data_IF_937614090571
#
_entry.id   IF_937614090571
#
_cell.length_a   1.000
_cell.length_b   1.000
_cell.length_c   1.000
_cell.angle_alpha   90.00
_cell.angle_beta   90.00
_cell.angle_gamma   90.00
#
_symmetry.space_group_name_H-M   'P 1'
#
loop_
_entity.id
_entity.type
_entity.pdbx_description
1 polymer ?
#
# COMPACT_ATOMS: atom_id res chain seq x y z
N UNK A 1 -4.07 3.24 40.45
CA UNK A 1 -2.98 3.13 39.68
C UNK A 1 -3.27 2.56 38.24
N UNK A 2 -3.11 3.75 37.79
CA UNK A 2 -3.64 3.59 36.34
C UNK A 2 -2.83 3.12 35.33
N UNK A 3 -2.71 2.03 34.39
CA UNK A 3 -2.05 1.08 34.06
C UNK A 3 -2.03 2.24 32.48
N UNK A 4 -0.81 3.19 32.34
CA UNK A 4 -0.52 3.86 31.32
C UNK A 4 -0.04 2.78 30.03
N UNK A 5 -0.79 2.12 29.24
CA UNK A 5 -0.42 1.78 28.16
C UNK A 5 0.38 2.30 27.11
N UNK A 6 1.39 2.71 27.00
CA UNK A 6 2.22 3.10 25.55
C UNK A 6 1.72 2.86 24.48
N UNK A 7 0.78 2.87 23.47
CA UNK A 7 0.21 2.45 22.20
C UNK A 7 1.52 3.11 21.57
N UNK A 8 2.33 2.10 21.18
CA UNK A 8 2.91 1.84 20.04
C UNK A 8 2.52 1.70 18.82
N UNK A 9 2.27 2.87 17.44
CA UNK A 9 1.86 2.24 16.33
C UNK A 9 2.42 0.77 15.90
N UNK A 10 1.84 0.01 16.62
CA UNK A 10 1.60 -1.45 15.55
C UNK A 10 0.79 -0.57 14.59
N UNK A 11 0.68 -1.39 13.13
CA UNK A 11 0.01 -1.31 12.37
C UNK A 11 -1.34 -1.48 12.58
N UNK A 12 -2.12 -1.00 13.64
CA UNK A 12 -3.02 -1.20 14.57
C UNK A 12 -4.19 -0.54 13.33
N UNK A 13 -4.34 -1.59 12.21
CA UNK A 13 -5.60 -1.39 11.29
C UNK A 13 -6.54 -1.52 12.10
N UNK A 14 -7.21 -0.07 12.00
CA UNK A 14 -8.72 0.39 12.37
C UNK A 14 -9.35 -0.14 12.46
N UNK A 15 -9.61 -1.38 11.94
CA UNK A 15 -10.81 -2.57 11.78
C UNK A 15 -10.93 -2.70 13.04
N UNK A 16 -12.39 -1.96 12.71
CA UNK A 16 -13.16 -2.18 14.14
C UNK A 16 -13.70 -3.54 14.32
N UNK A 17 -13.28 -4.73 14.76
CA UNK A 17 -13.69 -6.23 14.95
C UNK A 17 -11.99 -6.51 15.34
N UNK A 18 -11.46 -6.29 16.25
CA UNK A 18 -10.48 -7.08 16.83
C UNK A 18 -9.90 -8.35 16.60
N UNK A 19 -9.16 -8.66 15.49
CA UNK A 19 -8.45 -9.37 15.18
C UNK A 19 -6.86 -9.27 15.71
N UNK A 20 -6.89 -8.88 17.25
CA UNK A 20 -5.82 -8.33 18.19
C UNK A 20 -5.12 -9.75 18.48
N UNK A 21 -4.16 -10.31 17.32
CA UNK A 21 -3.28 -11.78 17.76
C UNK A 21 -2.76 -11.13 18.82
N UNK A 22 -2.91 -11.45 20.16
CA UNK A 22 -1.69 -11.04 21.45
C UNK A 22 -0.43 -11.71 20.86
N UNK A 23 0.47 -11.43 20.34
CA UNK A 23 1.50 -11.70 19.93
C UNK A 23 2.30 -12.17 21.58
N UNK A 24 3.44 -13.55 20.98
CA UNK A 24 4.14 -13.86 22.48
C UNK A 24 4.67 -12.73 23.29
N UNK A 25 4.86 -12.20 24.19
CA UNK A 25 5.55 -11.40 25.32
C UNK A 25 6.10 -11.84 26.34
N UNK A 26 7.46 -11.51 26.08
CA UNK A 26 8.37 -11.69 27.67
C UNK A 26 8.69 -10.47 28.12
N UNK A 27 8.80 -10.42 29.24
CA UNK A 27 9.38 -9.36 30.57
C UNK A 27 10.88 -9.75 30.21
N UNK A 28 11.93 -8.74 30.42
CA UNK A 28 13.02 -9.27 30.68
C UNK A 28 13.61 -8.55 32.27
N UNK A 29 14.43 -8.81 32.79
CA UNK A 29 15.00 -8.61 33.85
C UNK A 29 15.31 -7.29 34.16
N UNK A 30 15.91 -5.90 32.70
CA UNK A 30 16.05 -5.38 32.73
C UNK A 30 15.33 -4.13 32.29
N UNK A 31 14.42 -4.41 32.12
CA UNK A 31 13.41 -3.52 31.88
C UNK A 31 12.57 -3.48 30.67
N UNK A 32 13.18 -4.52 29.58
CA UNK A 32 13.20 -4.22 28.32
C UNK A 32 12.01 -5.66 28.31
N UNK A 33 11.30 -5.43 26.95
CA UNK A 33 9.99 -6.43 26.64
C UNK A 33 10.60 -6.62 25.33
N UNK A 34 10.30 -8.05 25.02
CA UNK A 34 10.22 -8.51 23.82
C UNK A 34 9.05 -8.99 23.03
N UNK A 35 8.95 -8.71 21.73
CA UNK A 35 7.14 -9.94 21.64
C UNK A 35 7.42 -10.01 19.73
N UNK A 36 7.18 -11.54 19.91
CA UNK A 36 6.91 -11.75 18.84
C UNK A 36 5.69 -11.72 18.04
N UNK A 37 5.36 -12.12 17.10
CA UNK A 37 4.00 -11.66 16.60
C UNK A 37 3.69 -11.49 14.69
N UNK A 38 2.83 -11.98 14.16
CA UNK A 38 2.76 -12.13 12.73
C UNK A 38 1.66 -12.54 12.25
N UNK A 39 1.51 -13.17 10.55
CA UNK A 39 0.77 -13.29 10.11
C UNK A 39 0.61 -14.83 9.18
N UNK A 40 0.07 -16.21 8.67
CA UNK A 40 0.47 -16.97 7.55
C UNK A 40 -0.89 -16.79 6.30
N UNK A 41 -0.78 -16.05 5.86
CA UNK A 41 -1.91 -16.60 4.69
C UNK A 41 -1.95 -17.54 3.52
N UNK A 42 -2.85 -17.75 3.25
CA UNK A 42 -2.83 -18.58 1.84
C UNK A 42 -3.96 -18.65 1.25
N UNK A 43 -4.09 -18.24 -0.31
CA UNK A 43 -5.23 -17.98 -0.97
C UNK A 43 -5.11 -18.75 -2.15
N UNK A 44 -6.08 -19.23 -2.61
CA UNK A 44 -6.41 -20.30 -3.94
C UNK A 44 -7.27 -19.29 -4.92
N UNK A 45 -6.09 -18.71 -6.14
CA UNK A 45 -6.43 -17.89 -6.58
C UNK A 45 -6.76 -18.34 -8.27
N UNK A 46 -8.11 -18.35 -8.29
CA UNK A 46 -8.12 -18.49 -9.73
C UNK A 46 -8.38 -16.93 -10.55
N UNK A 47 -7.27 -16.87 -11.53
CA UNK A 47 -7.20 -15.67 -12.32
C UNK A 47 -7.49 -16.30 -14.35
N UNK A 48 -8.38 -15.18 -14.72
CA UNK A 48 -9.05 -15.39 -15.65
C UNK A 48 -8.32 -13.99 -16.39
N UNK A 49 -7.16 -13.68 -17.40
CA UNK A 49 -7.07 -12.60 -18.19
C UNK A 49 -7.59 -12.98 -19.78
N UNK A 50 -8.12 -11.62 -20.73
CA UNK A 50 -8.62 -11.39 -21.61
C UNK A 50 -8.01 -9.87 -22.13
N UNK A 51 -7.52 -10.25 -22.66
CA UNK A 51 -6.83 -9.28 -23.94
C UNK A 51 -7.57 -8.62 -25.00
N UNK A 52 -8.33 -7.27 -25.34
CA UNK A 52 -8.91 -6.96 -26.39
C UNK A 52 -7.71 -6.33 -27.47
N UNK A 53 -6.71 -6.64 -27.44
CA UNK A 53 -5.50 -5.95 -27.90
C UNK A 53 -4.62 -5.47 -27.33
N UNK A 54 -3.17 -5.23 -27.35
CA UNK A 54 -2.63 -4.65 -26.14
C UNK A 54 -2.48 -3.38 -25.78
N UNK A 55 -3.04 -3.02 -24.07
CA UNK A 55 -2.47 -1.63 -23.96
C UNK A 55 -0.87 -1.49 -23.56
N UNK A 56 -1.01 -0.82 -24.56
CA UNK A 56 0.68 -0.63 -24.40
C UNK A 56 0.91 0.96 -23.76
N UNK A 57 -0.15 1.83 -23.03
CA UNK A 57 0.48 2.86 -22.70
C UNK A 57 0.97 3.00 -21.29
N UNK A 58 1.78 3.66 -21.34
CA UNK A 58 2.77 3.49 -20.05
C UNK A 58 1.67 3.93 -18.62
N UNK A 59 2.18 2.65 -17.79
CA UNK A 59 1.38 2.72 -16.09
C UNK A 59 -0.21 1.64 -16.26
N UNK A 60 -0.07 0.98 -17.61
CA UNK A 60 -1.34 -0.27 -17.56
C UNK A 60 -0.55 -1.43 -16.25
N UNK A 61 -1.55 -1.78 -15.66
CA UNK A 61 -1.07 -2.91 -15.01
C UNK A 61 -1.86 -4.58 -15.25
N UNK A 62 -2.88 -4.51 -15.56
CA UNK A 62 -3.54 -5.70 -16.46
C UNK A 62 -2.50 -6.17 -17.38
N UNK A 63 -2.47 -7.18 -17.08
CA UNK A 63 -1.35 -7.76 -18.34
C UNK A 63 -2.00 -8.22 -19.68
N UNK A 64 -1.28 -7.98 -20.94
CA UNK A 64 -1.46 -8.16 -21.97
C UNK A 64 -1.75 -9.67 -22.87
N UNK A 65 -1.22 -10.55 -21.85
CA UNK A 65 -1.50 -12.20 -22.49
C UNK A 65 -2.71 -12.48 -21.85
N UNK A 66 -3.22 -13.54 -22.53
CA UNK A 66 -4.86 -14.16 -22.36
C UNK A 66 -4.61 -14.98 -21.74
N UNK A 67 -4.59 -15.69 -19.84
CA UNK A 67 -4.68 -16.85 -19.59
C UNK A 67 -5.76 -17.07 -18.57
N UNK A 68 -5.78 -18.55 -18.41
CA UNK A 68 -6.08 -19.17 -17.11
C UNK A 68 -5.46 -19.51 -16.40
N UNK A 69 -5.17 -19.73 -14.88
CA UNK A 69 -4.14 -20.05 -14.00
C UNK A 69 -4.97 -19.69 -12.61
N UNK A 70 -4.83 -21.24 -12.61
CA UNK A 70 -5.18 -20.89 -10.47
C UNK A 70 -3.49 -21.36 -9.91
N UNK A 71 -3.62 -20.44 -8.84
CA UNK A 71 -2.46 -20.61 -7.80
C UNK A 71 -2.83 -20.31 -6.65
N UNK A 72 -2.26 -21.27 -5.60
CA UNK A 72 -1.84 -21.01 -4.12
C UNK A 72 -1.16 -19.62 -3.76
N UNK A 73 -1.23 -18.79 -2.88
CA UNK A 73 -0.63 -17.60 -3.10
C UNK A 73 -0.48 -16.71 -2.11
N UNK A 74 0.03 -15.78 -1.53
CA UNK A 74 0.14 -14.95 -0.66
C UNK A 74 -0.90 -14.13 -1.49
N UNK A 75 -2.05 -13.37 -0.18
CA UNK A 75 -2.56 -11.73 -0.50
C UNK A 75 -2.17 -10.66 -0.75
N UNK A 76 -2.60 -10.11 -0.87
CA UNK A 76 -2.20 -8.40 -0.52
C UNK A 76 -1.23 -8.25 0.41
N UNK A 77 -1.63 -8.53 2.44
CA UNK A 77 -0.90 -8.11 3.34
C UNK A 77 0.25 -9.47 2.75
N UNK A 78 1.13 -9.54 3.07
CA UNK A 78 2.54 -10.39 2.86
C UNK A 78 2.06 -11.22 4.34
N UNK A 79 2.52 -13.02 4.17
CA UNK A 79 3.04 -13.38 5.25
C UNK A 79 3.98 -12.63 6.09
N UNK A 80 4.04 -12.67 7.47
CA UNK A 80 5.45 -12.05 7.86
C UNK A 80 5.22 -12.18 9.17
N UNK A 81 6.28 -12.47 10.22
CA UNK A 81 6.89 -12.77 11.56
C UNK A 81 7.42 -10.87 11.74
N UNK A 82 7.27 -10.62 13.14
CA UNK A 82 7.52 -9.51 13.77
C UNK A 82 8.43 -9.52 14.67
N UNK A 83 9.62 -9.10 15.30
CA UNK A 83 9.99 -9.36 16.48
C UNK A 83 10.63 -7.98 16.80
N UNK A 84 9.91 -7.32 18.42
CA UNK A 84 9.63 -6.16 18.53
C UNK A 84 10.85 -6.12 20.26
N UNK A 85 11.52 -5.36 20.29
CA UNK A 85 12.45 -4.66 21.61
C UNK A 85 12.17 -3.67 22.09
N UNK A 86 11.48 -3.37 23.78
CA UNK A 86 10.93 -2.27 23.78
C UNK A 86 11.31 -1.80 25.20
N UNK A 87 12.13 -0.72 25.28
CA UNK A 87 12.22 -0.36 26.63
C UNK A 87 12.33 1.28 27.02
N UNK A 88 12.41 0.98 28.36
CA UNK A 88 12.40 2.77 29.13
C UNK A 88 13.08 3.35 29.81
N UNK A 89 14.01 4.61 29.08
CA UNK A 89 15.40 5.37 29.94
C UNK A 89 15.05 6.27 30.30
N UNK A 90 14.67 6.63 31.09
CA UNK A 90 13.99 8.08 32.28
C UNK A 90 12.86 8.02 31.39
N UNK A 91 12.68 8.91 31.16
CA UNK A 91 11.23 9.68 30.34
C UNK A 91 11.48 9.35 28.72
N UNK A 92 12.65 8.43 28.43
CA UNK A 92 12.98 8.14 26.70
C UNK A 92 12.07 6.47 26.84
N UNK A 93 11.35 6.33 25.46
CA UNK A 93 10.69 5.30 25.10
C UNK A 93 11.89 5.00 23.85
N UNK A 94 12.50 3.55 23.99
CA UNK A 94 13.17 2.89 22.90
C UNK A 94 12.78 2.26 22.25
N UNK A 95 12.61 1.66 21.20
CA UNK A 95 12.00 0.28 20.12
C UNK A 95 12.86 0.06 19.17
N UNK A 96 12.95 -1.06 18.86
CA UNK A 96 13.45 -1.67 17.98
C UNK A 96 12.40 -2.56 16.73
N UNK A 97 12.42 -3.01 15.73
CA UNK A 97 11.30 -3.38 14.82
C UNK A 97 11.99 -4.53 13.86
N UNK A 98 11.79 -5.61 13.77
CA UNK A 98 12.49 -6.63 12.64
C UNK A 98 10.98 -7.14 12.13
N UNK A 99 11.08 -7.02 10.83
CA UNK A 99 10.17 -7.48 10.31
C UNK A 99 10.27 -8.64 8.85
N UNK A 100 9.63 -9.49 8.77
CA UNK A 100 10.45 -10.67 7.68
C UNK A 100 8.92 -11.03 7.00
N UNK A 101 9.13 -11.01 5.99
CA UNK A 101 7.71 -11.13 4.73
C UNK A 101 8.25 -12.51 4.04
N UNK A 102 8.00 -13.60 4.63
CA UNK A 102 8.54 -14.74 3.61
C UNK A 102 7.13 -15.21 3.00
N UNK A 103 7.89 -15.77 1.63
CA UNK A 103 6.22 -16.20 0.34
C UNK A 103 6.05 -17.68 0.55
N UNK A 104 5.26 -17.91 0.18
CA UNK A 104 4.56 -19.45 0.31
C UNK A 104 4.40 -19.69 -1.54
N UNK A 105 4.70 -18.84 -2.47
CA UNK A 105 4.73 -19.48 -3.70
C UNK A 105 5.99 -18.71 -4.32
N UNK A 106 6.79 -19.75 -5.00
CA UNK A 106 7.47 -19.34 -6.11
C UNK A 106 7.17 -18.27 -7.55
N UNK A 107 7.55 -17.71 -8.44
CA UNK A 107 7.99 -17.22 -9.36
C UNK A 107 7.53 -18.10 -10.63
N UNK A 108 7.10 -17.96 -11.32
CA UNK A 108 6.55 -18.94 -12.52
C UNK A 108 5.79 -20.26 -12.21
N UNK A 109 6.03 -21.18 -12.86
CA UNK A 109 5.77 -22.41 -12.87
C UNK A 109 6.63 -23.51 -12.29
N UNK A 110 7.76 -23.08 -11.65
CA UNK A 110 9.34 -23.52 -11.03
C UNK A 110 9.21 -24.84 -10.25
N UNK A 111 9.76 -26.29 -10.94
CA UNK A 111 9.68 -27.25 -9.98
C UNK A 111 10.95 -27.11 -8.26
N UNK A 112 11.48 -26.09 -8.77
CA UNK A 112 12.01 -25.94 -7.07
C UNK A 112 12.07 -24.51 -6.94
N UNK A 113 11.75 -24.58 -5.39
CA UNK A 113 11.60 -22.95 -4.99
C UNK A 113 12.40 -23.09 -3.59
N UNK A 114 13.52 -23.92 -3.57
CA UNK A 114 14.52 -23.94 -2.93
C UNK A 114 15.04 -22.78 -1.95
N UNK A 115 15.16 -21.32 -2.96
CA UNK A 115 15.77 -20.32 -2.67
C UNK A 115 14.42 -19.78 -1.85
N UNK A 116 13.85 -19.84 -0.92
CA UNK A 116 12.90 -18.94 0.25
C UNK A 116 13.18 -17.83 0.40
N UNK A 117 12.36 -16.85 -0.41
CA UNK A 117 13.03 -15.56 -1.02
C UNK A 117 11.94 -14.93 0.76
N UNK A 118 12.90 -14.15 1.67
CA UNK A 118 12.38 -13.50 2.68
C UNK A 118 12.64 -11.92 2.36
N UNK A 119 11.32 -11.27 1.96
CA UNK A 119 11.39 -9.94 1.68
C UNK A 119 12.00 -9.00 3.37
N UNK A 120 12.68 -8.07 3.45
CA UNK A 120 12.73 -7.63 4.78
C UNK A 120 12.05 -6.17 4.45
N UNK A 121 10.93 -5.98 4.75
CA UNK A 121 10.30 -4.81 4.64
C UNK A 121 10.26 -3.67 5.54
N UNK A 122 10.63 -4.26 6.70
CA UNK A 122 10.81 -3.49 8.15
C UNK A 122 11.99 -3.50 8.64
N UNK A 123 12.90 -2.78 9.05
CA UNK A 123 14.08 -2.70 9.62
C UNK A 123 13.76 -1.38 10.59
N UNK A 124 13.51 -0.89 11.77
CA UNK A 124 13.92 0.32 12.48
C UNK A 124 13.84 0.36 13.96
N UNK A 125 14.43 1.44 14.19
CA UNK A 125 14.23 2.24 15.42
C UNK A 125 13.74 3.38 15.79
N UNK A 126 13.02 3.31 17.32
CA UNK A 126 12.05 4.21 17.04
C UNK A 126 12.87 4.75 18.90
N UNK A 127 12.89 6.34 19.05
CA UNK A 127 13.17 6.74 19.85
C UNK A 127 12.19 7.67 20.26
N UNK A 128 11.26 7.78 21.59
CA UNK A 128 10.07 8.74 21.69
C UNK A 128 9.98 9.02 23.13
N UNK A 129 8.89 9.82 23.82
CA UNK A 129 8.47 10.72 25.03
C UNK A 129 7.25 11.20 24.70
N UNK A 130 7.11 12.44 25.71
CA UNK A 130 6.18 13.68 25.83
C UNK A 130 6.46 14.42 24.43
N UNK A 131 7.19 15.01 23.69
CA UNK A 131 7.51 15.43 22.55
C UNK A 131 7.22 14.49 21.73
N UNK A 132 6.54 13.36 21.55
CA UNK A 132 6.23 12.50 20.20
C UNK A 132 7.49 11.24 19.91
N UNK A 133 7.51 10.71 18.46
CA UNK A 133 8.45 10.07 18.75
C UNK A 133 9.61 10.20 16.92
N UNK A 134 10.66 9.72 17.29
CA UNK A 134 11.64 10.00 16.17
C UNK A 134 11.60 8.13 15.34
N UNK A 135 11.12 7.91 14.06
CA UNK A 135 11.72 6.61 13.83
C UNK A 135 12.59 6.74 12.58
N UNK A 136 13.32 5.87 12.93
CA UNK A 136 14.89 5.86 11.72
C UNK A 136 14.84 4.39 11.52
N UNK A 137 15.02 4.36 10.32
CA UNK A 137 14.99 2.99 9.72
C UNK A 137 14.33 2.40 8.26
N UNK A 138 13.78 1.37 7.77
CA UNK A 138 12.90 1.37 6.76
C UNK A 138 11.54 0.62 7.14
N UNK A 139 10.78 1.72 7.26
CA UNK A 139 8.73 1.20 7.13
C UNK A 139 8.34 1.57 5.69
N UNK A 140 7.15 1.81 6.22
CA UNK A 140 6.06 2.13 4.96
C UNK A 140 6.10 3.18 5.14
N UNK A 141 6.52 4.33 4.03
CA UNK A 141 6.69 5.19 3.58
C UNK A 141 5.07 5.92 4.03
N UNK A 142 4.56 7.63 4.11
CA UNK A 142 3.65 8.18 4.58
C UNK A 142 2.59 9.02 3.34
N UNK A 143 3.05 8.86 2.12
CA UNK A 143 2.41 9.73 1.38
C UNK A 143 1.18 7.89 0.83
N UNK A 144 -0.04 8.15 0.73
CA UNK A 144 -0.90 6.73 0.31
C UNK A 144 -0.97 5.91 2.10
N UNK A 145 -0.43 6.10 2.59
CA UNK A 145 -0.31 4.98 3.94
C UNK A 145 -1.65 4.68 4.19
N UNK A 146 -2.29 5.50 4.32
CA UNK A 146 -3.85 5.40 4.70
C UNK A 146 -4.61 4.82 3.73
N UNK A 147 -4.37 4.94 2.57
CA UNK A 147 -5.12 4.49 1.25
C UNK A 147 -5.19 2.89 1.56
N UNK A 148 -3.82 2.30 1.46
CA UNK A 148 -3.89 1.04 1.71
C UNK A 148 -4.04 0.51 2.68
N UNK A 149 -3.58 0.93 4.71
CA UNK A 149 -4.58 0.83 5.59
C UNK A 149 -6.04 0.60 6.08
N UNK A 150 -6.61 1.25 5.17
CA UNK A 150 -8.01 1.11 5.29
C UNK A 150 -8.82 0.23 3.97
N UNK A 151 -8.48 -0.54 3.57
CA UNK A 151 -8.10 -1.07 2.06
C UNK A 151 -8.92 -2.25 2.51
N UNK A 152 -10.14 -2.77 1.80
CA UNK A 152 -10.76 -3.76 2.45
C UNK A 152 -9.90 -5.14 2.05
N UNK A 153 -9.40 -5.22 0.78
CA UNK A 153 -8.16 -6.34 0.28
C UNK A 153 -7.21 -6.03 0.69
N UNK A 154 -6.81 -5.32 2.02
CA UNK A 154 -5.26 -5.76 2.41
C UNK A 154 -5.63 -7.10 3.27
N UNK A 155 -7.18 -7.60 3.50
CA UNK A 155 -7.17 -8.80 4.31
C UNK A 155 -7.59 -9.70 3.11
N UNK A 156 -7.41 -9.51 1.93
CA UNK A 156 -7.81 -10.26 0.44
C UNK A 156 -6.86 -10.57 -0.68
N UNK A 157 -6.99 -10.05 -1.64
CA UNK A 157 -6.60 -10.79 -3.16
C UNK A 157 -6.17 -9.58 -3.56
N UNK A 158 -7.94 -8.44 -3.97
CA UNK A 158 -7.52 -7.55 -5.15
C UNK A 158 -7.34 -8.10 -6.46
N UNK A 159 -7.11 -6.89 -7.12
CA UNK A 159 -6.43 -7.27 -8.43
C UNK A 159 -4.99 -8.45 -8.26
N UNK A 160 -4.76 -9.41 -8.80
CA UNK A 160 -3.87 -10.45 -8.44
C UNK A 160 -2.50 -10.12 -9.22
N UNK A 161 -2.44 -8.88 -10.10
CA UNK A 161 -0.84 -8.83 -10.75
C UNK A 161 -0.68 -9.90 -11.94
N UNK A 162 0.48 -9.81 -11.83
CA UNK A 162 0.84 -11.13 -13.02
C UNK A 162 0.91 -12.98 -12.55
N UNK A 163 0.21 -13.72 -13.39
CA UNK A 163 0.08 -14.78 -12.80
C UNK A 163 0.93 -15.57 -12.61
N UNK A 164 2.09 -15.08 -12.75
CA UNK A 164 3.31 -15.97 -12.68
C UNK A 164 4.50 -15.33 -11.64
N UNK A 165 3.96 -13.97 -10.96
CA UNK A 165 4.79 -13.60 -9.94
C UNK A 165 4.94 -14.46 -8.75
N UNK A 166 6.11 -14.27 -8.21
CA UNK A 166 6.15 -14.78 -6.70
C UNK A 166 5.91 -14.26 -5.59
N UNK A 167 5.35 -12.90 -5.77
CA UNK A 167 5.35 -11.60 -4.75
C UNK A 167 4.12 -11.94 -4.60
N UNK A 168 3.29 -10.95 -3.48
CA UNK A 168 2.19 -10.23 -2.67
C UNK A 168 1.58 -10.41 -4.58
N UNK A 169 0.12 -10.36 -3.79
CA UNK A 169 -1.15 -9.60 -5.37
C UNK A 169 -0.95 -8.49 -4.83
N UNK A 170 -1.90 -7.04 -5.60
CA UNK A 170 -1.49 -6.25 -5.70
C UNK A 170 -3.00 -5.22 -4.79
N UNK A 171 -4.01 -5.85 -4.62
CA UNK A 171 -5.03 -5.52 -3.77
C UNK A 171 -5.22 -4.41 -4.89
N UNK A 172 -5.52 -3.22 -4.05
CA UNK A 172 -5.94 -1.50 -4.82
C UNK A 172 -4.45 -1.16 -5.62
N UNK A 173 -3.48 -1.46 -5.09
CA UNK A 173 -2.00 -0.76 -5.78
C UNK A 173 -2.38 -0.54 -7.24
N UNK A 174 -2.76 0.41 -7.81
CA UNK A 174 -2.81 1.13 -9.10
C UNK A 174 -4.00 0.93 -9.47
N UNK A 175 -5.02 0.80 -8.78
CA UNK A 175 -6.26 0.48 -9.01
C UNK A 175 -6.97 1.78 -7.40
N UNK A 176 -6.43 2.52 -7.44
CA UNK A 176 -7.28 3.79 -6.54
C UNK A 176 -6.33 4.42 -5.40
N UNK A 177 -5.12 3.55 -5.55
CA UNK A 177 -3.95 4.43 -4.61
C UNK A 177 -2.64 4.30 -5.52
N UNK A 178 -1.72 4.63 -5.27
CA UNK A 178 -0.18 4.42 -5.68
C UNK A 178 0.50 3.74 -4.54
N UNK A 179 1.22 2.61 -4.30
CA UNK A 179 2.08 2.06 -3.18
C UNK A 179 3.16 2.84 -2.57
N UNK A 180 3.06 3.56 -1.42
CA UNK A 180 3.78 4.12 -0.67
C UNK A 180 5.25 3.47 -0.42
N UNK A 181 5.31 1.99 -0.51
CA UNK A 181 6.62 1.05 -0.71
C UNK A 181 7.33 1.61 0.84
N UNK A 182 7.81 0.31 1.50
CA UNK A 182 8.85 0.27 2.72
C UNK A 182 10.13 1.14 1.90
N UNK A 183 10.75 1.92 2.42
CA UNK A 183 11.87 2.91 2.31
C UNK A 183 12.57 3.27 3.61
N UNK A 184 13.73 3.75 3.26
CA UNK A 184 14.43 4.37 4.61
C UNK A 184 14.16 5.66 4.65
N UNK A 185 13.75 5.78 5.82
CA UNK A 185 13.47 7.03 6.17
C UNK A 185 14.11 7.40 7.65
N UNK A 186 13.93 9.14 7.88
CA UNK A 186 14.00 9.80 8.95
C UNK A 186 12.36 10.03 9.23
N UNK A 187 11.89 9.71 10.51
CA UNK A 187 10.34 10.42 10.19
C UNK A 187 9.89 10.54 11.71
N UNK A 188 9.54 12.17 11.90
CA UNK A 188 8.87 12.64 13.14
C UNK A 188 7.29 12.15 13.23
N UNK A 189 6.62 11.66 14.33
CA UNK A 189 5.79 11.46 14.11
C UNK A 189 5.27 12.61 15.65
N UNK A 190 4.15 13.75 15.62
CA UNK A 190 3.39 13.86 16.95
C UNK A 190 2.86 12.63 17.65
N UNK A 191 2.77 13.00 19.28
CA UNK A 191 2.14 12.13 20.11
C UNK A 191 1.08 11.10 19.63
N UNK A 192 1.06 9.52 19.64
CA UNK A 192 0.03 9.00 18.87
C UNK A 192 -1.20 8.90 19.97
N UNK A 193 -1.51 9.31 21.22
CA UNK A 193 -2.38 8.83 22.29
C UNK A 193 -3.30 10.64 22.03
N UNK A 194 -2.89 11.22 20.80
CA UNK A 194 -3.65 12.34 20.54
C UNK A 194 -5.35 12.02 19.34
N UNK A 195 -5.63 12.69 19.14
CA UNK A 195 -7.48 12.85 18.45
C UNK A 195 -5.88 13.16 17.05
N UNK A 196 -5.36 13.88 17.03
CA UNK A 196 -4.50 14.15 15.87
C UNK A 196 -3.23 14.18 15.83
N UNK A 197 -2.66 13.21 14.75
CA UNK A 197 -1.20 12.91 14.79
C UNK A 197 -0.73 13.51 13.41
N UNK A 198 0.50 13.99 13.42
CA UNK A 198 0.96 14.84 12.55
C UNK A 198 2.57 14.02 12.06
N UNK A 199 2.91 13.67 11.34
CA UNK A 199 4.53 12.97 10.66
C UNK A 199 4.93 13.87 9.99
N UNK A 200 5.84 14.32 9.40
CA UNK A 200 6.94 14.18 8.42
C UNK A 200 8.31 13.96 8.54
N UNK A 201 8.53 13.63 7.34
CA UNK A 201 9.95 12.60 7.17
C UNK A 201 10.73 12.78 6.16
N UNK A 202 12.38 12.86 5.89
CA UNK A 202 12.66 12.62 5.08
C UNK A 202 13.20 11.14 4.16
N UNK A 203 13.11 10.66 3.37
CA UNK A 203 13.13 9.66 2.67
C UNK A 203 14.01 9.22 1.59
N UNK A 204 14.32 8.09 1.60
CA UNK A 204 15.73 7.76 0.31
C UNK A 204 14.72 7.85 -0.98
N UNK A 205 15.61 8.56 -2.18
CA UNK A 205 14.75 8.94 -3.24
C UNK A 205 14.66 7.93 -4.04
N UNK A 206 13.91 8.07 -4.79
CA UNK A 206 13.74 6.84 -6.02
C UNK A 206 13.93 7.73 -7.33
N UNK A 207 14.66 7.02 -8.63
CA UNK A 207 14.43 6.97 -9.57
C UNK A 207 13.64 7.23 -10.89
N UNK A 208 13.29 8.25 -11.40
CA UNK A 208 12.02 8.50 -11.99
C UNK A 208 12.16 9.18 -13.34
N UNK A 209 12.19 7.78 -14.66
CA UNK A 209 12.42 7.66 -15.47
C UNK A 209 13.62 8.11 -15.90
N UNK A 210 14.31 8.55 -16.83
CA UNK A 210 15.55 9.28 -17.29
C UNK A 210 16.20 10.05 -15.86
N UNK A 211 15.70 10.58 -14.83
CA UNK A 211 16.40 11.31 -13.64
C UNK A 211 16.65 10.13 -12.54
N UNK A 212 17.72 10.04 -12.87
CA UNK A 212 18.51 9.26 -11.85
C UNK A 212 19.30 9.38 -11.09
N UNK A 213 19.69 10.99 -10.99
CA UNK A 213 20.36 11.63 -10.40
C UNK A 213 19.65 11.91 -8.86
N UNK A 214 20.37 11.71 -7.73
CA UNK A 214 19.28 11.17 -6.15
C UNK A 214 20.30 12.44 -5.77
N UNK A 215 20.02 13.79 -5.90
CA UNK A 215 21.19 14.11 -4.62
C UNK A 215 20.16 14.95 -3.36
N UNK A 216 19.17 14.96 -3.26
CA UNK A 216 17.90 15.50 -2.59
C UNK A 216 16.99 14.42 -1.81
N UNK A 217 17.10 14.25 -0.70
CA UNK A 217 16.10 13.25 -0.03
C UNK A 217 14.22 13.60 -0.48
N UNK A 218 13.70 12.20 -0.30
CA UNK A 218 12.14 12.66 -0.73
C UNK A 218 11.61 13.36 0.42
N UNK A 219 10.68 14.73 0.67
CA UNK A 219 9.76 14.80 2.06
C UNK A 219 8.54 14.28 1.74
N UNK A 220 8.23 13.54 2.49
CA UNK A 220 6.67 13.17 2.58
C UNK A 220 6.24 14.19 4.11
N UNK A 221 4.27 14.33 4.34
CA UNK A 221 3.77 14.68 5.49
C UNK A 221 3.12 13.55 5.53
N UNK A 222 2.10 13.57 6.75
CA UNK A 222 0.58 12.71 6.91
C UNK A 222 0.10 13.68 8.23
N UNK A 223 -1.03 13.98 8.34
CA UNK A 223 -1.37 14.26 9.07
C UNK A 223 -3.36 13.59 9.18
N UNK A 224 -3.41 12.73 10.23
CA UNK A 224 -4.73 11.83 10.82
C UNK A 224 -4.61 12.13 11.84
N UNK A 225 -6.36 12.80 11.73
CA UNK A 225 -7.70 13.06 12.92
C UNK A 225 -8.15 12.06 12.87
N UNK A 226 -8.47 11.16 14.10
CA UNK A 226 -9.26 9.88 14.48
C UNK A 226 -10.23 10.54 15.74
N UNK A 227 -11.65 9.95 15.49
CA UNK A 227 -12.10 10.37 16.27
C UNK A 227 -13.53 9.33 16.36
N UNK A 228 -13.34 8.66 17.71
CA UNK A 228 -14.51 7.60 18.04
C UNK A 228 -14.27 6.38 16.91
N UNK A 229 -15.24 6.01 15.99
CA UNK A 229 -15.25 5.17 14.77
C UNK A 229 -14.82 5.60 13.09
N UNK A 230 -14.47 7.22 13.00
CA UNK A 230 -13.94 8.28 12.31
C UNK A 230 -12.90 8.68 12.10
N UNK A 231 -12.42 8.54 10.55
CA UNK A 231 -10.94 8.55 10.46
C UNK A 231 -10.86 9.57 9.63
N UNK A 232 -10.18 10.81 9.33
CA UNK A 232 -9.64 11.42 8.24
C UNK A 232 -8.28 11.47 8.20
N UNK A 233 -7.31 12.11 6.61
CA UNK A 233 -6.51 12.18 6.55
C UNK A 233 -5.88 12.65 5.36
N UNK A 234 -4.57 13.65 5.43
CA UNK A 234 -4.38 14.09 4.10
C UNK A 234 -2.92 14.15 4.39
N UNK A 235 -1.82 13.70 3.55
CA UNK A 235 -0.82 13.66 3.12
C UNK A 235 0.16 14.35 2.19
N UNK A 236 1.11 14.56 1.84
CA UNK A 236 1.78 14.91 0.66
C UNK A 236 3.18 14.52 0.37
N UNK A 237 3.81 14.92 -0.83
CA UNK A 237 4.98 14.31 -1.10
C UNK A 237 5.70 15.49 -1.90
N UNK A 238 6.85 15.80 -1.89
CA UNK A 238 7.81 16.34 -3.12
C UNK A 238 9.33 15.28 -3.02
N UNK A 239 9.79 15.20 -4.53
CA UNK A 239 10.87 14.57 -4.87
C UNK A 239 11.38 14.95 -5.96
N UNK A 240 12.89 15.73 -6.21
CA UNK A 240 13.77 16.59 -7.28
C UNK A 240 14.87 15.53 -7.92
N UNK A 241 14.75 15.17 -8.54
CA UNK A 241 15.83 14.27 -9.63
C UNK A 241 16.33 15.05 -10.93
N UNK A 242 17.50 14.50 -11.29
CA UNK A 242 18.22 14.97 -12.42
C UNK A 242 18.10 14.53 -13.22
N UNK A 243 18.17 14.61 -14.38
CA UNK A 243 18.64 13.66 -15.92
C UNK A 243 20.44 14.00 -15.75
N UNK A 244 21.19 13.01 -15.46
CA UNK A 244 22.58 13.28 -15.45
C UNK A 244 23.20 13.30 -16.78
N UNK A 245 22.65 13.09 -18.31
CA UNK A 245 22.61 12.83 -19.56
C UNK A 245 22.72 14.07 -20.03
N UNK A 246 21.91 15.08 -19.91
CA UNK A 246 21.29 16.29 -20.03
C UNK A 246 21.32 17.22 -18.85
N UNK A 247 21.25 17.19 -17.71
CA UNK A 247 21.63 18.66 -16.47
C UNK A 247 19.84 18.37 -16.51
N UNK A 248 18.94 18.02 -16.93
CA UNK A 248 17.68 18.80 -16.74
C UNK A 248 17.16 18.42 -15.39
N UNK A 249 16.33 18.93 -14.65
CA UNK A 249 15.47 18.65 -13.40
C UNK A 249 14.03 17.82 -13.59
N UNK A 250 13.57 17.11 -13.16
CA UNK A 250 11.98 16.45 -12.65
C UNK A 250 12.01 16.67 -11.49
N UNK A 251 10.61 18.20 -10.89
CA UNK A 251 10.36 17.56 -9.23
C UNK A 251 8.71 17.20 -9.32
N UNK A 252 8.90 15.77 -8.83
CA UNK A 252 7.80 15.25 -8.59
C UNK A 252 7.13 15.64 -7.16
N UNK A 253 5.13 15.54 -7.39
CA UNK A 253 4.86 15.59 -6.28
C UNK A 253 3.73 15.26 -5.96
N UNK A 254 2.92 15.20 -4.76
CA UNK A 254 1.64 14.60 -4.63
C UNK A 254 1.10 14.95 -3.65
N UNK A 255 -0.61 15.30 -3.66
CA UNK A 255 -1.81 15.55 -2.47
C UNK A 255 -1.82 13.82 -2.70
N UNK A 256 -2.52 13.55 -1.38
CA UNK A 256 -3.49 12.23 -1.14
C UNK A 256 -4.23 12.87 0.12
N UNK A 257 -5.71 12.15 -0.02
CA UNK A 257 -6.39 12.15 1.43
C UNK A 257 -7.48 11.36 1.17
N UNK A 258 -8.69 11.32 2.60
CA UNK A 258 -9.48 10.20 2.56
C UNK A 258 -9.80 10.38 3.90
N UNK A 259 -11.07 9.51 3.66
CA UNK A 259 -12.14 9.53 4.80
C UNK A 259 -12.66 8.37 5.47
N UNK A 260 -12.73 8.02 6.63
CA UNK A 260 -13.62 6.82 6.88
C UNK A 260 -14.54 6.90 8.12
N UNK A 261 -15.63 6.94 7.77
CA UNK A 261 -16.99 7.28 8.45
C UNK A 261 -17.17 5.72 9.19
N UNK A 262 -17.37 5.40 10.20
CA UNK A 262 -17.94 4.18 11.03
C UNK A 262 -19.44 4.53 11.68
N UNK A 263 -20.25 3.84 11.37
CA UNK A 263 -21.10 3.56 12.34
C UNK A 263 -21.15 2.33 13.10
N UNK A 264 -22.43 2.39 13.39
CA UNK A 264 -23.05 0.81 13.98
C UNK A 264 -22.91 -0.49 12.82
N UNK A 265 -21.79 -0.75 12.75
CA UNK A 265 -21.59 -2.60 11.88
C UNK A 265 -21.15 -1.61 10.34
N UNK A 266 -21.72 -0.41 10.28
CA UNK A 266 -21.17 0.04 8.60
C UNK A 266 -19.91 1.06 8.73
N UNK A 267 -19.32 0.85 7.68
CA UNK A 267 -17.74 1.96 7.14
C UNK A 267 -18.11 2.18 5.78
N UNK A 268 -17.90 3.31 6.02
CA UNK A 268 -17.94 4.04 4.39
C UNK A 268 -16.82 4.82 4.01
N UNK A 269 -16.00 4.38 3.35
CA UNK A 269 -14.35 4.67 3.31
C UNK A 269 -14.04 5.53 1.72
N UNK A 270 -13.70 6.46 2.06
CA UNK A 270 -13.04 7.18 0.50
C UNK A 270 -11.98 8.00 0.46
N UNK A 271 -11.17 7.51 -0.37
CA UNK A 271 -9.78 8.27 -0.47
C UNK A 271 -9.57 8.47 -2.03
N UNK A 272 -8.57 9.53 -2.33
CA UNK A 272 -7.83 9.38 -3.53
C UNK A 272 -6.54 10.47 -3.36
N UNK A 273 -6.01 10.11 -4.46
CA UNK A 273 -4.45 11.41 -4.76
C UNK A 273 -4.46 12.07 -5.96
N UNK A 274 -3.85 13.11 -5.85
CA UNK A 274 -3.27 13.44 -7.32
C UNK A 274 -1.73 13.70 -7.46
N UNK A 275 -1.26 13.54 -8.37
CA UNK A 275 0.16 14.25 -8.63
C UNK A 275 0.72 14.41 -9.91
N UNK A 276 2.12 14.79 -9.87
CA UNK A 276 2.43 15.03 -10.94
C UNK A 276 3.80 14.22 -10.98
N UNK A 277 4.14 13.33 -12.02
CA UNK A 277 5.67 12.45 -11.65
C UNK A 277 5.82 11.36 -10.83
N UNK A 278 4.33 11.02 -10.14
CA UNK A 278 4.52 10.12 -9.08
C UNK A 278 4.15 8.47 -9.92
N UNK A 279 3.45 8.67 -11.04
CA UNK A 279 2.70 7.26 -11.58
C UNK A 279 2.09 6.95 -10.99
N UNK A 280 1.73 5.72 -10.96
CA UNK A 280 0.17 4.80 -10.70
C UNK A 280 0.11 3.52 -9.99
N UNK A 281 1.22 3.05 -9.59
CA UNK A 281 1.34 1.68 -8.89
C UNK A 281 2.19 2.09 -7.85
N UNK A 282 3.75 1.77 -8.30
CA UNK A 282 4.66 2.05 -7.47
C UNK A 282 5.36 3.57 -7.83
N UNK A 283 5.13 4.47 -6.40
CA UNK A 283 5.70 5.95 -6.82
C UNK A 283 6.96 5.96 -7.50
N UNK A 284 6.80 6.77 -8.34
CA UNK A 284 7.64 7.17 -9.55
C UNK A 284 8.00 6.61 -10.47
N UNK A 285 7.08 5.12 -10.74
CA UNK A 285 7.27 3.98 -11.60
C UNK A 285 6.30 4.65 -13.10
N UNK A 286 6.94 5.29 -13.55
CA UNK A 286 5.82 5.53 -14.69
C UNK A 286 5.62 7.39 -14.73
N UNK A 287 6.40 7.66 -13.97
CA UNK A 287 5.60 9.03 -13.45
C UNK A 287 5.89 10.31 -14.53
N UNK A 288 7.51 9.68 -15.16
CA UNK A 288 7.90 10.60 -16.54
C UNK A 288 7.80 10.01 -17.70
N UNK A 289 7.75 11.26 -18.77
CA UNK A 289 8.33 10.99 -20.17
C UNK A 289 9.72 10.35 -20.25
N UNK A 290 10.11 10.80 -21.54
CA UNK A 290 11.58 10.77 -22.07
C UNK A 290 12.49 11.30 -21.47
N UNK A 291 12.19 12.64 -20.86
CA UNK A 291 13.42 13.39 -20.81
C UNK A 291 14.22 13.90 -21.75
N UNK A 292 14.15 13.83 -22.61
CA UNK A 292 14.77 14.12 -23.79
C UNK A 292 14.34 16.01 -24.40
N UNK A 293 13.73 16.64 -23.92
CA UNK A 293 12.86 17.82 -24.65
C UNK A 293 13.74 18.63 -23.49
N UNK A 294 14.84 19.83 -23.79
CA UNK A 294 14.66 20.84 -23.08
C UNK A 294 13.65 21.81 -22.75
N UNK A 295 13.39 21.96 -21.14
CA UNK A 295 12.50 23.10 -20.94
C UNK A 295 10.89 22.62 -21.32
N UNK A 296 10.72 21.34 -21.44
CA UNK A 296 8.96 20.89 -21.39
C UNK A 296 9.01 19.80 -20.39
N UNK A 297 7.44 20.12 -19.90
CA UNK A 297 7.21 19.62 -18.69
C UNK A 297 6.98 18.18 -18.54
N UNK A 298 8.26 17.27 -18.61
CA UNK A 298 8.07 15.84 -18.56
C UNK A 298 7.46 14.95 -17.81
N UNK A 299 6.65 15.99 -17.04
CA UNK A 299 5.78 15.07 -15.77
C UNK A 299 4.61 14.25 -16.22
N UNK A 300 4.52 13.40 -16.01
CA UNK A 300 3.02 12.61 -15.95
C UNK A 300 2.08 13.29 -15.05
N UNK A 301 0.65 13.70 -15.48
CA UNK A 301 -0.13 13.53 -14.57
C UNK A 301 -1.09 12.25 -13.97
N UNK A 302 -0.80 12.20 -12.23
CA UNK A 302 -1.90 11.32 -12.04
C UNK A 302 -3.09 11.66 -10.98
N UNK A 303 -4.34 11.07 -10.93
CA UNK A 303 -5.10 10.81 -10.17
C UNK A 303 -6.07 9.87 -9.91
N UNK A 304 -6.08 9.13 -8.69
CA UNK A 304 -6.55 7.70 -8.29
C UNK A 304 -7.38 8.02 -7.25
N UNK A 305 -8.51 7.54 -7.05
CA UNK A 305 -9.76 7.58 -6.22
C UNK A 305 -10.07 6.00 -5.86
N UNK A 306 -10.69 6.10 -4.45
CA UNK A 306 -11.14 4.59 -4.32
C UNK A 306 -12.61 4.59 -3.40
N UNK A 307 -14.12 4.34 -3.72
CA UNK A 307 -14.71 4.32 -2.67
C UNK A 307 -15.43 3.08 -2.31
N UNK A 308 -15.10 2.42 -0.97
CA UNK A 308 -15.69 1.19 -0.22
C UNK A 308 -16.62 1.26 1.20
N UNK A 309 -17.41 0.17 0.68
CA UNK A 309 -18.46 -0.24 2.17
C UNK A 309 -17.95 -1.35 3.01
N UNK A 310 -18.01 -1.44 4.12
CA UNK A 310 -17.84 -2.74 4.88
C UNK A 310 -19.32 -2.47 5.98
N UNK A 311 -19.71 -4.16 6.18
CA UNK A 311 -20.46 -3.58 6.82
C UNK A 311 -20.44 -5.11 7.94
N UNK A 312 -20.38 -5.23 9.27
CA UNK A 312 -20.56 -6.11 9.73
C UNK A 312 -21.70 -5.99 10.83
N UNK A 313 -22.70 -7.20 10.77
CA UNK A 313 -23.91 -7.27 11.53
C UNK A 313 -23.42 -7.28 13.20
N UNK A 314 -24.24 -6.37 13.76
CA UNK A 314 -24.28 -6.71 15.42
C UNK A 314 -23.99 -7.95 16.06
N UNK A 315 -22.89 -8.40 17.03
CA UNK A 315 -22.79 -9.75 16.94
C UNK A 315 -22.61 -10.73 15.99
N UNK A 316 -22.27 -10.26 14.50
CA UNK A 316 -21.67 -11.98 13.34
C UNK A 316 -20.67 -11.16 14.02
N UNK A 317 -19.95 -12.23 13.11
CA UNK A 317 -18.28 -12.66 12.65
C UNK A 317 -18.04 -12.75 11.34
N UNK A 318 -18.96 -12.53 10.31
CA UNK A 318 -18.99 -11.92 8.76
C UNK A 318 -19.12 -10.45 8.47
N UNK A 319 -18.06 -9.82 7.93
CA UNK A 319 -18.22 -8.98 7.47
C UNK A 319 -17.94 -8.90 5.70
N UNK A 320 -19.07 -8.25 5.17
CA UNK A 320 -19.29 -7.83 3.76
C UNK A 320 -18.35 -6.77 3.39
N UNK A 321 -17.64 -6.55 1.97
CA UNK A 321 -17.18 -5.54 1.74
C UNK A 321 -17.36 -5.64 0.30
N UNK A 322 -17.68 -4.68 0.06
CA UNK A 322 -17.41 -3.87 -1.94
C UNK A 322 -16.84 -2.50 -1.76
N UNK A 323 -16.12 -2.77 -3.20
CA UNK A 323 -15.44 -1.44 -3.45
C UNK A 323 -15.05 -1.37 -4.81
N UNK A 324 -14.82 0.08 -4.87
CA UNK A 324 -14.75 0.39 -6.54
C UNK A 324 -13.13 1.34 -6.29
N UNK A 325 -12.66 1.51 -7.27
CA UNK A 325 -11.11 2.26 -7.76
C UNK A 325 -10.59 2.56 -8.72
N UNK A 326 -9.87 3.57 -9.11
CA UNK A 326 -9.50 3.87 -10.54
C UNK A 326 -8.47 4.71 -10.20
N UNK A 327 -7.39 4.72 -11.23
CA UNK A 327 -6.11 5.05 -11.51
C UNK A 327 -6.51 5.82 -12.77
N UNK A 328 -6.00 7.05 -13.11
CA UNK A 328 -5.55 7.44 -14.18
C UNK A 328 -4.34 8.14 -14.57
N UNK A 329 -4.05 7.64 -15.79
CA UNK A 329 -2.45 8.54 -15.98
C UNK A 329 -2.73 9.21 -17.55
N UNK A 330 -2.58 10.47 -17.58
CA UNK A 330 -1.98 12.12 -18.38
C UNK A 330 -0.70 11.66 -18.96
N UNK A 331 -0.66 11.91 -20.35
CA UNK A 331 0.72 12.09 -20.89
C UNK A 331 1.28 12.83 -20.05
N UNK A 332 2.54 13.13 -20.19
CA UNK A 332 3.60 14.31 -20.16
C UNK A 332 3.34 15.21 -21.10
N UNK A 333 3.83 16.11 -21.06
CA UNK A 333 3.36 17.54 -22.40
C UNK A 333 4.33 16.84 -23.72
N UNK A 334 5.50 16.90 -23.62
CA UNK A 334 6.14 15.77 -24.76
C UNK A 334 5.69 15.08 -25.17
N UNK A 335 4.91 14.15 -24.84
CA UNK A 335 4.06 12.87 -25.36
C UNK A 335 2.77 13.11 -25.99
N UNK A 336 2.10 14.58 -25.74
CA UNK A 336 0.81 15.40 -26.30
C UNK A 336 0.86 14.96 -27.54
N UNK A 337 -0.16 13.53 -28.58
CA UNK A 337 -0.45 13.87 -29.73
C UNK A 337 -1.12 15.69 -29.85
N UNK A 338 -1.19 15.96 -30.76
CA UNK A 338 -1.54 17.26 -31.28
C UNK A 338 -2.93 17.30 -30.85
N UNK A 339 -3.37 18.42 -29.38
CA UNK A 339 -4.81 18.07 -28.83
C UNK A 339 -5.27 17.53 -27.85
N UNK A 340 -4.74 16.78 -27.48
CA UNK A 340 -5.47 16.01 -26.53
C UNK A 340 -4.33 15.72 -25.00
N UNK A 341 -5.18 17.11 -24.10
CA UNK A 341 -4.86 17.08 -22.62
C UNK A 341 -5.87 16.11 -22.06
N UNK A 342 -5.55 15.07 -22.28
CA UNK A 342 -6.76 13.51 -21.67
C UNK A 342 -5.65 12.48 -21.06
N UNK A 343 -5.97 11.89 -19.73
CA UNK A 343 -5.78 10.83 -19.78
C UNK A 343 -6.20 9.55 -20.22
N UNK A 344 -4.74 9.20 -20.66
CA UNK A 344 -4.26 8.56 -21.41
C UNK A 344 -4.78 6.89 -20.71
N UNK A 345 -4.61 6.43 -19.77
CA UNK A 345 -4.14 5.20 -19.18
C UNK A 345 -5.47 5.24 -18.04
N UNK A 346 -6.46 4.32 -17.78
CA UNK A 346 -6.98 4.00 -16.65
C UNK A 346 -6.98 2.67 -16.31
N UNK A 347 -6.71 2.25 -14.75
CA UNK A 347 -6.72 1.11 -14.21
C UNK A 347 -7.88 1.10 -13.26
N UNK A 348 -8.78 0.25 -13.14
CA UNK A 348 -9.86 0.14 -12.45
C UNK A 348 -10.34 -1.20 -11.81
N UNK A 349 -10.66 -1.16 -10.99
CA UNK A 349 -10.87 -2.11 -10.45
C UNK A 349 -12.32 -2.43 -9.06
N UNK A 350 -13.13 -3.10 -9.44
CA UNK A 350 -14.18 -3.33 -8.89
C UNK A 350 -14.17 -4.67 -7.74
N UNK A 351 -14.34 -4.42 -6.73
CA UNK A 351 -14.03 -5.77 -5.50
C UNK A 351 -14.83 -6.16 -4.65
N UNK A 352 -15.23 -7.46 -4.68
CA UNK A 352 -16.56 -7.96 -3.32
C UNK A 352 -16.05 -8.60 -2.04
N UNK A 353 -16.14 -8.63 -0.95
CA UNK A 353 -15.09 -10.10 -0.32
C UNK A 353 -16.48 -10.17 0.74
N UNK A 354 -16.04 -11.40 1.46
CA UNK A 354 -17.09 -12.08 2.43
C UNK A 354 -15.51 -12.19 3.54
N UNK A 355 -15.72 -11.68 5.03
CA UNK A 355 -14.94 -11.92 5.72
C UNK A 355 -15.20 -12.49 7.24
N UNK A 356 -14.42 -14.00 7.11
CA UNK A 356 -15.28 -14.54 8.51
C UNK A 356 -14.42 -15.09 9.48
N UNK A 357 -14.23 -13.88 10.68
CA UNK A 357 -13.46 -14.10 12.04
C UNK A 357 -14.10 -15.47 12.90
N UNK A 358 -13.54 -16.45 12.31
CA UNK A 358 -13.88 -18.00 13.08
C UNK A 358 -13.39 -17.66 14.23
N UNK A 359 -12.26 -17.52 14.69
CA UNK A 359 -11.75 -17.54 15.99
C UNK A 359 -10.84 -15.92 16.24
N UNK A 360 -10.34 -15.58 17.43
CA UNK A 360 -9.67 -14.34 17.45
C UNK A 360 -8.53 -14.41 16.82
N UNK A 361 -7.73 -15.35 15.68
CA UNK A 361 -6.80 -15.68 15.35
C UNK A 361 -6.81 -15.79 14.17
N UNK A 362 -7.68 -16.89 13.54
CA UNK A 362 -8.19 -17.36 12.36
C UNK A 362 -9.58 -16.60 11.61
N UNK A 363 -9.16 -16.13 10.42
CA UNK A 363 -10.15 -15.71 9.79
C UNK A 363 -10.17 -16.05 8.34
N UNK A 364 -11.39 -16.75 7.39
CA UNK A 364 -11.45 -17.11 5.98
C UNK A 364 -12.16 -15.93 5.31
N UNK A 365 -11.94 -16.04 4.55
CA UNK A 365 -12.00 -14.87 3.50
C UNK A 365 -12.70 -15.55 1.57
N UNK A 366 -13.49 -15.24 1.48
CA UNK A 366 -14.02 -14.81 -0.20
C UNK A 366 -13.92 -13.88 -0.74
N UNK A 367 -13.37 -13.67 -2.07
CA UNK A 367 -13.43 -12.17 -2.56
C UNK A 367 -13.49 -12.63 -4.31
N UNK A 368 -14.00 -11.66 -4.67
CA UNK A 368 -14.20 -11.72 -6.35
C UNK A 368 -13.96 -9.94 -6.91
N UNK A 369 -12.68 -10.30 -7.59
CA UNK A 369 -12.21 -9.09 -8.45
C UNK A 369 -12.59 -9.18 -9.67
N UNK A 370 -12.77 -7.50 -10.46
CA UNK A 370 -12.70 -7.47 -11.83
C UNK A 370 -11.89 -6.48 -11.28
N UNK A 371 -10.67 -6.44 -12.41
CA UNK A 371 -10.10 -5.35 -12.57
C UNK A 371 -9.88 -5.49 -14.33
N UNK A 372 -9.61 -4.17 -14.50
CA UNK A 372 -9.14 -3.37 -16.05
C UNK A 372 -7.95 -2.47 -16.07
N UNK A 373 -7.34 -2.93 -17.55
CA UNK A 373 -6.74 -1.79 -17.80
C UNK A 373 -7.17 -1.07 -19.43
N UNK A 374 -7.35 -0.02 -20.06
CA UNK A 374 -7.48 0.23 -21.03
C UNK A 374 -6.64 1.79 -21.16
N UNK A 375 -6.77 1.63 -22.90
CA UNK A 375 -6.71 2.96 -23.38
C UNK A 375 -7.80 3.85 -23.67
N UNK A 376 -7.62 5.45 -23.25
CA UNK A 376 -8.61 6.38 -23.50
C UNK A 376 -8.49 6.97 -24.87
N UNK A 377 -7.45 7.14 -25.35
CA UNK A 377 -7.16 8.03 -26.53
C UNK A 377 -6.66 7.19 -27.66
N UNK A 378 -7.77 7.63 -29.36
CA UNK A 378 -7.17 6.50 -30.07
C UNK A 378 -7.88 5.54 -30.41
N UNK A 379 -7.39 4.45 -30.86
CA UNK A 379 -8.42 3.07 -30.56
C UNK A 379 -8.15 2.36 -29.27
N UNK A 380 -9.86 2.23 -28.29
CA UNK A 380 -9.34 2.21 -26.92
C UNK A 380 -8.88 0.57 -27.08
N UNK A 381 -8.27 0.45 -26.75
CA UNK A 381 -8.03 -0.98 -25.88
C UNK A 381 -8.05 -1.30 -24.58
N UNK A 382 -8.65 -2.47 -24.66
CA UNK A 382 -8.70 -3.39 -23.44
C UNK A 382 -8.74 -4.36 -22.93
N UNK A 383 -7.18 -4.30 -21.45
CA UNK A 383 -7.46 -5.66 -20.51
C UNK A 383 -8.31 -6.06 -19.43
N UNK A 384 -8.87 -6.95 -19.28
CA UNK A 384 -9.52 -7.10 -18.33
C UNK A 384 -8.97 -8.80 -17.67
N UNK A 385 -9.12 -8.61 -16.68
CA UNK A 385 -8.87 -9.56 -15.26
C UNK A 385 -10.04 -9.96 -14.12
N UNK A 386 -10.65 -11.33 -14.30
CA UNK A 386 -11.51 -11.39 -13.08
C UNK A 386 -10.51 -12.00 -12.11
N UNK A 387 -10.92 -12.71 -10.78
CA UNK A 387 -10.15 -13.30 -9.64
C UNK A 387 -10.68 -13.55 -8.53
N UNK A 388 -11.71 -14.48 -8.73
CA UNK A 388 -12.07 -15.46 -7.58
C UNK A 388 -10.98 -16.00 -6.53
N UNK A 389 -11.15 -15.69 -5.77
CA UNK A 389 -10.58 -16.01 -4.62
C UNK A 389 -11.52 -16.66 -3.26
N UNK A 390 -10.47 -17.54 -2.66
CA UNK A 390 -10.97 -18.24 -1.68
C UNK A 390 -9.75 -18.52 -0.40
N UNK A 391 -9.20 -18.14 1.08
CA UNK A 391 -8.14 -18.48 1.46
C UNK A 391 -8.35 -18.20 3.08
N UNK A 392 -7.24 -18.25 3.70
CA UNK A 392 -7.12 -18.18 5.54
C UNK A 392 -6.24 -17.44 5.84
N UNK A 393 -5.92 -16.73 7.04
CA UNK A 393 -5.41 -16.01 7.72
C UNK A 393 -5.13 -16.39 8.73
N UNK A 394 -4.04 -16.88 9.20
CA UNK A 394 -3.91 -16.81 10.44
C UNK A 394 -2.78 -15.57 11.30
N UNK A 395 -3.52 -15.35 12.34
CA UNK A 395 -2.56 -13.94 13.06
C UNK A 395 -2.36 -14.97 14.56
N UNK A 396 -0.93 -14.44 14.48
CA UNK A 396 -0.34 -15.00 15.90
C UNK A 396 0.65 -13.94 16.53
#
# INVERSE_FOLDING_TARGET
MKRVLGALLFLALGVSGSARAQGLTMQMSNGWSFSFAGNVNAFLVYQHQDSNGAVASPGAVVGTTPTGTSRIRTGLLPAFATFDAKGKEGDINLGVHFGFAPEIQCAGGVHDCFGAQIDMRQVFLTVGGSWGQILAGRELALFGRQNILNDQTLFGVGAAGSPTSGGTTLGRIGFGYDYPNFVSQVTYSSRSDQATVFSIGLFDPSFNGPYTSLQLPRVETEVVYSHKQHKFWVGGLVQSNKNPANGNSATAYGLSGGVRLGFSGLAITGSGFWGKGIGTTLLFLGGTGNGTTPGSDDLRQTIGYIGQVTYTPTASKVTLAASYGVNQLKNATDEQVAGADVFKTENGLVSGGIYYQWTKSLKFVGEFDYAWSKDKIGNPQQNKSIAPAVGLMLFF
#
